data_IF_502638265103
#
_entry.id   IF_502638265103
#
_cell.length_a   1.000
_cell.length_b   1.000
_cell.length_c   1.000
_cell.angle_alpha   90.00
_cell.angle_beta   90.00
_cell.angle_gamma   90.00
#
_symmetry.space_group_name_H-M   'P 1'
#
loop_
_entity.id
_entity.type
_entity.pdbx_description
1 polymer ?
#
# COMPACT_ATOMS: atom_id res chain seq x y z
N UNK A 1 -7.27 12.34 -8.81
CA UNK A 1 -6.08 11.70 -8.02
C UNK A 1 -6.37 11.21 -6.50
N UNK A 2 -6.96 12.31 -5.46
CA UNK A 2 -6.86 11.93 -4.19
C UNK A 2 -7.95 10.87 -4.00
N UNK A 3 -9.35 11.04 -4.97
CA UNK A 3 -10.04 10.24 -4.53
C UNK A 3 -9.37 8.62 -5.07
N UNK A 4 -9.18 8.17 -5.76
CA UNK A 4 -8.12 7.05 -5.91
C UNK A 4 -7.53 6.54 -4.84
N UNK A 5 -6.76 7.55 -4.12
CA UNK A 5 -6.06 6.68 -2.75
C UNK A 5 -6.52 6.55 -1.57
N UNK A 6 -7.67 7.39 -1.86
CA UNK A 6 -9.04 7.24 -0.57
C UNK A 6 -9.90 5.78 -0.93
N UNK A 7 -10.12 5.03 -2.15
CA UNK A 7 -10.37 3.97 -2.54
C UNK A 7 -9.19 2.92 -2.50
N UNK A 8 -7.95 3.27 -2.49
CA UNK A 8 -6.60 2.10 -2.31
C UNK A 8 -7.21 2.02 -1.22
N UNK A 9 -7.24 2.75 0.41
CA UNK A 9 -7.62 2.71 2.22
C UNK A 9 -8.20 2.13 2.40
N UNK A 10 -9.35 1.85 1.54
CA UNK A 10 -10.37 1.55 1.96
C UNK A 10 -10.84 -0.19 1.38
N UNK A 11 -9.52 -0.29 0.38
CA UNK A 11 -10.31 -1.66 -0.26
C UNK A 11 -8.40 -2.51 -0.21
N UNK A 12 -7.48 -1.58 0.44
CA UNK A 12 -6.51 -2.40 0.62
C UNK A 12 -6.65 -4.03 1.51
N UNK A 13 -7.00 -4.31 2.03
CA UNK A 13 -8.08 -5.30 2.75
C UNK A 13 -9.00 -6.65 2.51
N UNK A 14 -10.09 -5.94 1.86
CA UNK A 14 -10.79 -6.50 1.26
C UNK A 14 -11.14 -6.82 -0.07
N UNK A 15 -10.22 -5.49 -0.60
CA UNK A 15 -10.28 -6.22 -2.28
C UNK A 15 -9.01 -5.82 -2.56
N UNK A 16 -7.46 -6.36 -2.65
CA UNK A 16 -6.05 -5.89 -2.86
C UNK A 16 -6.18 -5.90 -4.53
N UNK A 17 -7.47 -6.04 -4.96
CA UNK A 17 -6.61 -6.09 -6.73
C UNK A 17 -7.80 -5.14 -6.97
N UNK A 18 -8.68 -4.66 -6.64
CA UNK A 18 -9.37 -3.47 -7.16
C UNK A 18 -8.52 -1.93 -6.57
N UNK A 19 -8.08 -1.75 -5.40
CA UNK A 19 -6.91 -1.01 -4.48
C UNK A 19 -5.98 -0.92 -5.44
N UNK A 20 -5.36 -1.85 -6.42
CA UNK A 20 -3.98 -2.00 -7.03
C UNK A 20 -4.80 -1.43 -8.48
N UNK A 21 -6.04 -1.46 -8.68
CA UNK A 21 -5.90 -0.59 -9.99
C UNK A 21 -6.04 0.76 -9.68
N UNK A 22 -6.87 1.30 -8.57
CA UNK A 22 -7.11 2.19 -8.30
C UNK A 22 -5.43 3.08 -8.04
N UNK A 23 -4.85 2.34 -7.47
CA UNK A 23 -3.03 2.44 -7.04
C UNK A 23 -2.67 3.20 -8.58
N UNK A 24 -2.99 2.30 -9.35
CA UNK A 24 -2.13 2.62 -11.10
C UNK A 24 -2.39 3.71 -11.50
N UNK A 25 -4.33 3.65 -11.39
CA UNK A 25 -5.36 5.00 -12.05
C UNK A 25 -4.43 6.69 -11.07
N UNK A 26 -3.94 6.11 -9.93
CA UNK A 26 -3.34 7.29 -9.17
C UNK A 26 -2.27 7.54 -9.63
N UNK A 27 -1.06 6.34 -9.85
CA UNK A 27 0.30 6.56 -10.89
C UNK A 27 0.29 7.48 -11.79
N UNK A 28 -0.49 7.27 -12.62
CA UNK A 28 -0.47 7.85 -14.57
C UNK A 28 -0.54 9.23 -14.31
N UNK A 29 -1.17 9.90 -12.75
CA UNK A 29 -1.87 11.11 -12.76
C UNK A 29 -0.65 12.20 -11.70
N UNK A 30 0.10 11.01 -10.76
CA UNK A 30 0.69 11.60 -9.51
C UNK A 30 2.13 10.96 -9.56
N UNK A 31 2.80 10.35 -10.63
CA UNK A 31 3.72 9.51 -10.28
C UNK A 31 5.18 10.13 -9.78
N UNK A 32 5.35 11.18 -9.45
CA UNK A 32 6.07 11.87 -8.40
C UNK A 32 6.45 12.02 -7.30
N UNK A 33 4.26 12.05 -6.35
CA UNK A 33 4.11 12.18 -5.40
C UNK A 33 4.45 11.18 -4.78
N UNK A 34 5.22 10.66 -3.42
CA UNK A 34 5.69 10.01 -2.75
C UNK A 34 4.03 9.36 -1.96
N UNK A 35 3.13 9.87 -1.63
CA UNK A 35 2.09 8.49 -1.15
C UNK A 35 1.34 8.13 -2.15
N UNK A 36 1.62 8.42 -3.45
CA UNK A 36 1.35 7.82 -4.38
C UNK A 36 1.95 6.50 -4.74
N UNK A 37 3.19 6.51 -4.81
CA UNK A 37 4.17 5.61 -5.30
C UNK A 37 3.91 4.78 -3.87
N UNK A 38 3.65 5.32 -2.58
CA UNK A 38 3.18 4.33 -1.25
C UNK A 38 2.60 3.15 -1.55
N UNK A 39 1.41 3.93 -1.56
CA UNK A 39 -0.10 3.53 -2.39
C UNK A 39 0.02 2.52 -3.21
N UNK A 40 0.56 2.72 -4.45
CA UNK A 40 1.57 1.37 -5.16
C UNK A 40 2.04 0.46 -4.91
N UNK A 41 2.91 0.52 -4.01
CA UNK A 41 3.91 -0.17 -3.76
C UNK A 41 2.80 -0.92 -2.18
N UNK A 42 2.53 -0.61 -2.22
CA UNK A 42 1.42 -1.46 -0.88
C UNK A 42 0.27 -2.18 -1.58
N UNK A 43 -0.57 -1.81 -2.18
CA UNK A 43 -1.28 -2.53 -3.03
C UNK A 43 -0.41 -3.45 -4.09
N UNK A 44 0.22 -3.09 -4.48
CA UNK A 44 1.40 -4.65 -5.21
C UNK A 44 1.91 -5.35 -4.54
N UNK A 45 2.53 -5.09 -3.51
CA UNK A 45 2.58 -6.20 -2.03
C UNK A 45 1.72 -7.16 -1.58
N UNK A 46 0.24 -6.36 -1.53
CA UNK A 46 -1.17 -7.44 -1.12
C UNK A 46 -1.67 -8.51 -1.88
N UNK A 47 -1.41 -8.07 -3.53
CA UNK A 47 -1.42 -8.53 -4.51
C UNK A 47 -0.02 -9.75 -5.25
N UNK A 48 0.99 -9.44 -4.55
CA UNK A 48 1.77 -10.99 -4.80
C UNK A 48 3.05 -9.66 -5.59
N UNK A 49 2.76 -8.69 -6.30
CA UNK A 49 3.80 -8.21 -7.25
C UNK A 49 5.15 -7.87 -6.45
N UNK A 50 5.72 -8.82 -6.11
CA UNK A 50 6.87 -8.30 -4.59
C UNK A 50 7.57 -7.32 -5.58
N UNK A 51 8.29 -7.94 -6.87
CA UNK A 51 8.82 -7.14 -7.51
C UNK A 51 8.77 -5.93 -8.25
N UNK A 52 7.48 -5.43 -7.84
CA UNK A 52 6.89 -3.70 -8.25
C UNK A 52 6.93 -3.10 -6.98
N UNK A 53 6.18 -3.78 -6.21
CA UNK A 53 5.83 -3.36 -4.36
C UNK A 53 7.72 -2.58 -4.10
N UNK A 54 8.35 -3.38 -4.22
CA UNK A 54 9.89 -3.33 -3.64
C UNK A 54 10.52 -2.37 -4.78
N UNK A 55 10.38 -2.11 -6.26
CA UNK A 55 10.48 -0.61 -6.88
C UNK A 55 9.85 0.63 -6.38
N UNK A 56 9.06 0.30 -6.26
CA UNK A 56 7.38 1.59 -5.50
C UNK A 56 8.03 1.78 -4.31
N UNK A 57 8.69 0.94 -3.10
CA UNK A 57 8.92 1.48 -1.91
C UNK A 57 10.31 1.73 -1.93
N UNK A 58 11.00 1.56 -2.96
CA UNK A 58 12.39 1.73 -3.05
C UNK A 58 12.35 3.15 -3.40
N UNK A 59 11.23 3.68 -4.47
CA UNK A 59 11.66 4.97 -4.58
C UNK A 59 10.72 5.86 -3.84
N UNK A 60 9.79 5.53 -3.15
CA UNK A 60 9.11 6.15 -1.87
C UNK A 60 10.53 6.46 -1.05
N UNK A 61 11.11 5.93 -0.17
CA UNK A 61 12.43 5.56 0.30
C UNK A 61 13.25 6.67 -0.34
N UNK A 62 13.67 6.77 -1.38
CA UNK A 62 14.40 7.92 -2.18
C UNK A 62 13.98 9.65 -1.68
N UNK A 63 12.27 9.53 -2.41
CA UNK A 63 11.80 10.83 -2.54
C UNK A 63 11.67 11.89 -0.73
N UNK A 64 11.26 10.33 0.43
CA UNK A 64 11.26 11.07 1.67
C UNK A 64 12.27 10.74 2.91
N UNK A 65 13.20 9.73 2.48
CA UNK A 65 13.86 9.16 3.37
C UNK A 65 13.61 8.36 4.26
N UNK A 66 12.41 7.90 4.28
CA UNK A 66 11.67 6.96 5.52
C UNK A 66 12.02 5.57 5.34
N UNK A 67 12.98 4.83 6.35
CA UNK A 67 12.88 3.63 6.53
C UNK A 67 11.13 2.39 6.76
N UNK A 68 10.49 3.39 7.06
CA UNK A 68 8.83 2.56 7.81
C UNK A 68 9.01 1.63 6.74
N UNK A 69 8.52 1.78 5.97
CA UNK A 69 8.41 0.36 4.65
C UNK A 69 9.55 -0.89 4.53
N UNK A 70 10.87 -0.63 5.60
CA UNK A 70 12.03 -1.65 5.28
C UNK A 70 11.13 -3.16 5.97
N UNK A 71 10.13 -3.77 6.68
CA UNK A 71 9.51 -4.71 6.65
C UNK A 71 8.81 -5.09 5.74
N UNK A 72 8.13 -4.34 4.54
CA UNK A 72 7.46 -4.72 3.85
C UNK A 72 8.43 -5.10 2.26
N UNK A 73 9.61 -4.57 2.67
CA UNK A 73 10.46 -4.09 1.30
C UNK A 73 11.81 -5.83 1.69
N UNK A 74 11.91 -6.13 3.22
CA UNK A 74 12.14 -7.18 3.32
C UNK A 74 11.11 -8.24 2.69
N UNK A 75 10.56 -8.59 3.07
CA UNK A 75 9.28 -9.62 3.15
C UNK A 75 9.31 -9.93 1.71
N UNK A 76 8.89 -8.47 0.62
CA UNK A 76 9.18 -8.48 -0.77
C UNK A 76 10.36 -9.51 -1.08
N UNK A 77 11.45 -9.13 -0.87
CA UNK A 77 12.65 -10.26 -1.12
C UNK A 77 12.39 -11.69 -0.88
N UNK A 78 11.62 -12.08 0.52
CA UNK A 78 11.27 -13.53 0.65
C UNK A 78 10.23 -13.69 -0.19
N UNK A 79 9.48 -13.17 -0.73
CA UNK A 79 8.17 -13.47 -1.95
C UNK A 79 8.92 -13.63 -2.77
N UNK A 80 9.88 -13.37 -3.43
CA UNK A 80 10.91 -13.29 -4.52
C UNK A 80 11.83 -14.68 -4.68
N UNK A 81 11.81 -15.16 -3.65
CA UNK A 81 12.58 -16.54 -2.93
C UNK A 81 14.11 -16.42 -2.92
N UNK A 82 14.53 -15.07 -2.12
CA UNK A 82 15.57 -14.44 -2.39
C UNK A 82 15.58 -14.07 -0.05
N UNK A 83 15.86 -14.82 0.52
CA UNK A 83 15.85 -14.95 2.07
C UNK A 83 16.89 -14.45 2.84
N UNK A 84 17.38 -14.38 1.95
CA UNK A 84 19.46 -14.02 2.29
C UNK A 84 19.10 -12.51 2.05
N UNK A 85 18.71 -11.58 1.11
CA UNK A 85 18.32 -11.01 0.97
C UNK A 85 17.28 -9.94 1.81
N UNK A 86 16.33 -10.54 2.31
CA UNK A 86 15.57 -9.70 3.58
C UNK A 86 16.00 -9.61 4.78
N UNK A 87 17.05 -10.81 4.98
CA UNK A 87 18.46 -10.50 5.98
C UNK A 87 19.07 -9.14 6.11
N UNK A 88 19.48 -9.08 4.75
CA UNK A 88 20.25 -7.82 4.29
C UNK A 88 19.85 -6.53 4.49
N UNK A 89 18.27 -6.57 4.41
CA UNK A 89 17.49 -5.46 4.78
C UNK A 89 17.10 -5.18 6.10
N UNK A 90 17.08 -6.03 6.81
CA UNK A 90 17.08 -5.76 8.23
C UNK A 90 18.71 -5.63 9.21
N UNK A 91 19.95 -5.54 7.95
CA UNK A 91 20.72 -4.86 8.36
C UNK A 91 20.71 -3.34 7.96
N UNK A 92 20.15 -2.90 7.13
CA UNK A 92 20.52 -1.55 7.16
C UNK A 92 20.39 -0.24 8.61
N UNK A 93 21.56 0.39 8.26
CA UNK A 93 21.25 1.18 9.31
C UNK A 93 20.48 1.79 9.98
N UNK A 94 19.10 2.42 8.86
CA UNK A 94 18.36 2.92 9.35
C UNK A 94 17.07 2.26 10.13
N UNK A 95 17.36 0.97 10.27
CA UNK A 95 16.62 -0.20 11.09
C UNK A 95 16.21 0.93 12.49
N UNK A 96 17.34 1.44 13.09
CA UNK A 96 17.10 2.39 14.19
C UNK A 96 16.13 3.50 14.65
N UNK A 97 16.04 3.76 13.21
CA UNK A 97 14.76 4.75 13.48
C UNK A 97 13.03 3.96 13.50
N UNK A 98 13.00 2.85 13.34
CA UNK A 98 11.80 2.30 12.85
C UNK A 98 11.27 2.19 14.41
N UNK A 99 9.54 2.58 13.81
CA UNK A 99 8.60 2.35 15.10
C UNK A 99 8.88 1.02 15.94
N UNK A 100 8.44 1.02 16.98
CA UNK A 100 8.07 -0.09 17.75
C UNK A 100 7.45 -1.01 17.06
N UNK A 101 6.50 -1.53 16.43
CA UNK A 101 5.26 -2.29 15.47
C UNK A 101 6.58 -2.21 14.20
N UNK A 102 7.22 -1.09 13.41
CA UNK A 102 7.60 -1.91 12.00
C UNK A 102 8.88 -2.91 12.62
N UNK A 103 9.51 -2.52 13.55
CA UNK A 103 10.34 -3.32 14.52
C UNK A 103 10.25 -4.64 14.64
N UNK A 104 8.81 -5.32 15.19
CA UNK A 104 8.31 -6.04 15.63
C UNK A 104 7.79 -6.80 14.30
N UNK A 105 7.05 -6.02 12.95
CA UNK A 105 6.95 -6.75 11.85
C UNK A 105 8.39 -6.97 11.17
N UNK A 106 9.77 -6.29 11.16
CA UNK A 106 10.47 -6.68 10.66
C UNK A 106 11.27 -8.27 11.33
N UNK A 107 11.13 -8.00 12.64
CA UNK A 107 11.26 -9.14 12.85
C UNK A 107 10.46 -10.47 13.01
N UNK A 108 9.38 -10.44 12.63
CA UNK A 108 8.95 -11.31 12.29
C UNK A 108 8.97 -11.90 10.71
N UNK A 109 9.61 -10.86 9.55
CA UNK A 109 9.77 -11.51 8.33
C UNK A 109 11.32 -12.18 8.44
N UNK A 110 12.31 -11.56 9.78
CA UNK A 110 13.56 -12.32 9.71
C UNK A 110 13.27 -13.42 10.36
N UNK A 111 12.44 -13.56 11.18
CA UNK A 111 12.25 -15.06 11.66
C UNK A 111 11.76 -15.80 9.98
N UNK A 112 10.65 -15.58 9.56
CA UNK A 112 10.59 -16.09 8.22
C UNK A 112 11.62 -16.11 7.65
N UNK A 113 12.27 -15.33 6.92
CA UNK A 113 13.22 -15.80 6.25
C UNK A 113 14.39 -16.72 6.82
N UNK A 114 14.75 -16.87 8.14
CA UNK A 114 15.41 -17.79 8.55
C UNK A 114 14.61 -19.01 8.19
N UNK A 115 13.52 -19.39 8.46
CA UNK A 115 12.91 -20.70 8.04
C UNK A 115 12.82 -21.10 6.87
N UNK A 116 13.16 -19.78 6.03
CA UNK A 116 13.12 -20.05 4.52
C UNK A 116 14.55 -20.43 4.03
N UNK A 117 15.42 -20.13 4.88
CA UNK A 117 16.73 -21.25 4.84
C UNK A 117 17.36 -22.33 5.55
N UNK A 118 15.76 -22.94 6.54
CA UNK A 118 16.32 -24.11 7.41
C UNK A 118 17.24 -23.87 8.78
N UNK A 119 16.76 -22.67 9.21
CA UNK A 119 17.77 -22.04 10.16
C UNK A 119 16.76 -21.46 11.59
N UNK A 120 15.61 -22.63 11.66
CA UNK A 120 14.67 -22.79 12.88
C UNK A 120 15.32 -21.99 14.03
N UNK A 121 16.33 -22.39 15.11
CA UNK A 121 17.12 -21.47 15.89
C UNK A 121 16.92 -20.07 15.84
N UNK A 122 17.64 -20.07 14.81
CA UNK A 122 17.75 -18.22 14.17
C UNK A 122 16.84 -16.93 14.48
N UNK A 123 15.36 -18.16 13.57
CA UNK A 123 14.11 -17.79 13.82
C UNK A 123 13.38 -17.14 14.71
N UNK A 124 13.62 -18.55 15.95
CA UNK A 124 13.47 -17.80 17.24
C UNK A 124 14.33 -16.79 18.08
N UNK A 125 15.19 -16.90 18.00
CA UNK A 125 16.15 -15.77 18.02
C UNK A 125 15.64 -14.49 17.79
N UNK A 126 15.46 -14.36 16.49
CA UNK A 126 14.91 -13.15 15.69
C UNK A 126 13.89 -12.48 16.49
N UNK A 127 13.02 -13.69 17.05
CA UNK A 127 11.38 -12.94 17.79
C UNK A 127 11.58 -12.86 19.49
N UNK A 128 13.02 -13.24 20.06
CA UNK A 128 13.09 -12.91 21.21
C UNK A 128 13.38 -11.29 21.56
N UNK A 129 13.47 -10.64 20.98
CA UNK A 129 14.00 -9.38 21.76
C UNK A 129 12.68 -8.63 22.50
N UNK A 130 13.16 -7.16 23.23
CA UNK A 130 12.37 -6.77 24.42
C UNK A 130 11.04 -6.27 23.92
N UNK A 131 11.13 -5.65 21.96
CA UNK A 131 10.15 -5.04 21.51
C UNK A 131 9.34 -6.33 21.41
N UNK A 132 9.35 -7.13 20.67
CA UNK A 132 8.46 -8.03 20.03
C UNK A 132 7.81 -8.94 21.40
N UNK A 133 8.35 -8.90 22.60
CA UNK A 133 7.69 -9.47 23.46
C UNK A 133 7.03 -8.14 24.20
N UNK A 134 7.06 -6.90 23.91
CA UNK A 134 6.22 -5.80 24.60
C UNK A 134 4.98 -5.34 23.71
N UNK A 135 4.57 -6.44 22.60
CA UNK A 135 3.99 -6.04 21.72
C UNK A 135 2.32 -6.54 22.26
N UNK A 136 1.21 -5.79 21.68
CA UNK A 136 -0.11 -5.91 22.10
C UNK A 136 -1.28 -5.84 21.01
N UNK A 137 -2.43 -6.64 21.75
CA UNK A 137 -3.46 -6.53 20.75
C UNK A 137 -3.08 -7.54 19.57
N UNK A 138 -3.48 -7.46 18.26
CA UNK A 138 -3.26 -8.25 16.84
C UNK A 138 -1.97 -8.49 17.10
N UNK A 139 -0.77 -7.28 16.96
CA UNK A 139 0.45 -7.58 16.90
C UNK A 139 1.22 -8.67 17.39
N UNK A 140 0.68 -8.80 18.93
CA UNK A 140 1.30 -9.71 19.84
C UNK A 140 0.68 -11.46 19.32
N UNK A 141 -0.54 -11.65 18.90
CA UNK A 141 -1.03 -12.51 18.44
C UNK A 141 -0.36 -13.15 17.15
N UNK A 142 -0.07 -12.11 16.01
CA UNK A 142 1.09 -12.64 15.18
C UNK A 142 2.42 -13.21 15.36
N UNK A 143 2.53 -11.70 16.40
CA UNK A 143 4.37 -12.43 16.73
C UNK A 143 4.20 -13.78 17.46
N UNK A 144 3.23 -13.99 18.32
CA UNK A 144 2.84 -15.64 18.76
C UNK A 144 2.85 -16.66 17.88
N UNK A 145 2.09 -16.57 16.96
CA UNK A 145 2.50 -17.59 15.51
C UNK A 145 3.43 -17.80 14.95
N UNK A 146 4.21 -16.27 14.66
CA UNK A 146 5.56 -16.47 14.32
C UNK A 146 6.49 -16.97 14.99
N UNK A 147 6.35 -17.48 16.32
CA UNK A 147 7.04 -17.83 17.48
C UNK A 147 6.54 -18.95 17.58
N UNK A 148 5.47 -19.48 17.38
CA UNK A 148 5.24 -21.13 17.28
C UNK A 148 5.73 -21.81 16.20
N UNK A 149 5.39 -21.03 15.11
CA UNK A 149 6.02 -22.00 13.72
C UNK A 149 7.42 -21.98 13.66
N UNK A 150 8.43 -21.22 14.47
CA UNK A 150 9.61 -21.18 14.99
C UNK A 150 9.62 -22.48 16.01
N UNK A 151 8.97 -22.79 17.11
CA UNK A 151 9.12 -23.26 17.53
C UNK A 151 9.22 -24.95 17.32
N UNK A 152 8.15 -25.15 16.37
CA UNK A 152 7.51 -26.10 15.75
C UNK A 152 8.57 -26.75 14.84
N UNK A 153 9.35 -25.62 14.21
CA UNK A 153 10.41 -25.95 13.13
C UNK A 153 11.65 -26.54 13.79
N UNK A 154 11.89 -26.26 15.20
CA UNK A 154 12.60 -26.45 16.56
C UNK A 154 12.08 -28.38 16.41
N UNK A 155 11.14 -28.58 16.35
CA UNK A 155 10.82 -29.89 17.03
C UNK A 155 10.16 -30.00 18.82
N UNK A 156 9.56 -28.38 18.70
CA UNK A 156 9.49 -28.01 20.29
C UNK A 156 7.86 -27.77 20.51
N UNK A 157 7.62 -28.82 20.15
CA UNK A 157 5.66 -28.60 19.85
C UNK A 157 5.08 -28.60 21.21
N UNK A 158 5.50 -28.76 22.25
CA UNK A 158 4.83 -28.65 23.71
C UNK A 158 5.05 -26.85 23.96
N UNK A 159 5.87 -26.28 23.43
CA UNK A 159 6.21 -25.01 23.48
C UNK A 159 5.62 -24.14 22.54
N UNK A 160 5.13 -24.81 21.46
CA UNK A 160 4.44 -23.95 19.93
C UNK A 160 3.31 -24.11 20.70
N UNK A 161 2.37 -24.74 21.09
CA UNK A 161 1.12 -24.97 21.94
C UNK A 161 0.88 -24.01 23.41
N UNK A 162 1.78 -24.34 24.08
CA UNK A 162 1.74 -23.09 25.20
C UNK A 162 1.96 -21.66 24.56
N UNK A 163 2.24 -21.25 23.57
CA UNK A 163 2.63 -20.16 22.86
C UNK A 163 1.48 -19.53 22.36
N UNK A 164 0.74 -20.40 21.78
CA UNK A 164 -0.81 -20.02 21.11
C UNK A 164 -2.14 -20.19 22.30
N UNK A 165 -1.99 -20.93 23.41
CA UNK A 165 -2.74 -20.88 24.54
C UNK A 165 -3.49 -19.69 25.11
N UNK A 166 -2.67 -18.35 24.93
CA UNK A 166 -3.11 -17.16 25.69
C UNK A 166 -4.63 -16.81 24.39
N UNK A 167 -4.59 -17.30 23.17
CA UNK A 167 -5.35 -16.43 22.26
C UNK A 167 -6.32 -17.20 22.27
N UNK A 168 -7.57 -16.65 21.97
CA UNK A 168 -9.03 -17.33 21.51
C UNK A 168 -8.46 -17.69 19.62
N UNK A 169 -9.29 -18.06 19.14
CA UNK A 169 -9.54 -18.66 17.40
C UNK A 169 -9.94 -17.61 16.87
N UNK A 170 -10.33 -16.41 17.53
CA UNK A 170 -10.92 -15.22 16.87
C UNK A 170 -9.84 -14.53 16.64
N UNK A 171 -9.27 -14.08 17.56
CA UNK A 171 -7.97 -13.42 18.18
C UNK A 171 -6.58 -13.62 17.03
N UNK A 172 -6.80 -14.82 17.02
CA UNK A 172 -5.61 -15.70 16.11
C UNK A 172 -6.08 -15.71 14.68
N UNK A 173 -7.87 -15.48 13.84
CA UNK A 173 -7.85 -15.55 12.38
C UNK A 173 -8.00 -14.14 12.30
N UNK A 174 -7.99 -13.64 13.34
CA UNK A 174 -7.70 -11.62 13.06
C UNK A 174 -6.37 -11.79 12.77
N UNK A 175 -5.57 -11.96 13.48
CA UNK A 175 -4.22 -11.82 13.30
C UNK A 175 -3.27 -12.30 12.09
N UNK A 176 -4.05 -13.41 11.70
CA UNK A 176 -3.88 -14.35 10.07
C UNK A 176 -4.46 -13.17 9.26
N UNK A 177 -5.24 -12.52 9.42
CA UNK A 177 -5.82 -11.21 8.13
C UNK A 177 -6.95 -12.09 7.53
N UNK A 178 -7.63 -13.28 8.40
CA UNK A 178 -8.64 -13.69 7.63
C UNK A 178 -9.44 -13.25 8.21
N UNK A 179 -10.08 -11.78 8.35
CA UNK A 179 -11.14 -11.55 8.80
C UNK A 179 -11.57 -10.71 7.17
N UNK A 180 -12.84 -10.79 7.03
CA UNK A 180 -13.68 -11.23 5.60
C UNK A 180 -14.73 -10.38 5.95
N UNK A 181 -13.94 -8.36 5.68
CA UNK A 181 -15.01 -7.43 6.13
C UNK A 181 -15.91 -7.38 4.82
N UNK A 182 -16.75 -7.62 4.85
CA UNK A 182 -17.96 -8.07 3.77
C UNK A 182 -18.60 -6.38 4.20
N UNK A 183 -17.65 -5.66 3.83
CA UNK A 183 -17.85 -4.17 3.52
C UNK A 183 -18.11 -3.87 1.65
N UNK A 184 -19.81 -4.17 1.78
CA UNK A 184 -20.48 -4.10 0.79
C UNK A 184 -19.89 -2.87 -0.70
N UNK A 185 -18.94 -2.45 -0.75
CA UNK A 185 -18.11 -0.84 -1.34
C UNK A 185 -18.90 -0.68 -2.49
N UNK A 186 -20.33 -0.16 -2.59
CA UNK A 186 -21.14 0.68 -3.73
C UNK A 186 -20.08 1.48 -4.56
N UNK A 187 -19.11 1.11 -6.02
CA UNK A 187 -18.62 1.84 -6.57
C UNK A 187 -19.56 2.65 -7.64
N UNK A 188 -19.71 4.33 -7.62
CA UNK A 188 -20.09 4.55 -8.54
C UNK A 188 -18.86 5.02 -9.58
N UNK A 189 -18.69 4.23 -10.47
CA UNK A 189 -17.94 5.11 -11.75
C UNK A 189 -18.62 6.03 -12.07
N UNK A 190 -18.17 7.41 -11.68
CA UNK A 190 -18.95 8.57 -12.29
C UNK A 190 -17.02 8.69 -13.23
N UNK A 191 -17.27 8.08 -14.45
CA UNK A 191 -15.97 8.25 -15.61
C UNK A 191 -17.69 8.56 -16.66
N UNK A 192 -18.14 9.48 -16.72
CA UNK A 192 -18.37 10.10 -17.99
C UNK A 192 -18.61 11.74 -17.03
N UNK A 193 -17.58 12.57 -17.25
CA UNK A 193 -17.23 13.48 -17.63
C UNK A 193 -16.02 14.55 -18.42
N UNK A 194 -15.66 13.62 -19.44
CA UNK A 194 -14.93 14.56 -20.21
C UNK A 194 -15.26 15.90 -20.57
N UNK A 195 -14.50 16.82 -20.15
CA UNK A 195 -14.64 17.83 -20.62
C UNK A 195 -14.64 17.50 -22.00
N UNK A 196 -15.93 17.80 -22.73
CA UNK A 196 -16.20 18.21 -24.10
C UNK A 196 -15.67 19.63 -24.45
N UNK A 197 -14.19 19.75 -25.74
CA UNK A 197 -13.91 20.77 -25.38
C UNK A 197 -15.16 22.19 -25.93
N UNK A 198 -14.74 23.55 -25.15
CA UNK A 198 -14.48 24.24 -25.88
C UNK A 198 -15.70 24.64 -27.28
N UNK A 199 -16.72 24.99 -27.34
CA UNK A 199 -17.34 25.70 -28.40
C UNK A 199 -17.75 27.16 -27.67
N UNK A 200 -17.37 27.92 -28.01
CA UNK A 200 -17.40 29.53 -27.89
C UNK A 200 -18.29 29.59 -28.62
N UNK A 201 -19.57 29.89 -27.86
CA UNK A 201 -20.75 30.43 -29.29
C UNK A 201 -20.48 31.96 -29.42
N UNK A 202 -20.09 32.78 -30.43
CA UNK A 202 -20.04 33.61 -30.63
C UNK A 202 -21.23 34.65 -31.11
N UNK A 203 -21.93 35.60 -30.61
CA UNK A 203 -22.99 35.91 -30.73
C UNK A 203 -23.35 36.19 -31.99
N UNK A 204 -24.96 36.15 -32.16
CA UNK A 204 -25.32 35.76 -33.41
C UNK A 204 -25.73 37.15 -33.84
N UNK A 205 -25.44 38.03 -34.86
CA UNK A 205 -25.97 39.24 -35.41
C UNK A 205 -26.36 39.11 -36.80
N UNK A 206 -27.87 39.51 -36.76
CA UNK A 206 -28.01 40.39 -37.73
C UNK A 206 -29.68 39.82 -38.80
N UNK A 207 -30.28 40.90 -38.37
CA UNK A 207 -31.47 40.61 -38.92
C UNK A 207 -31.69 42.14 -39.63
N UNK A 208 -32.50 42.33 -41.11
CA UNK A 208 -32.10 43.56 -41.35
C UNK A 208 -32.84 44.50 -41.48
N UNK A 209 -32.51 46.28 -41.27
CA UNK A 209 -33.11 47.19 -41.40
C UNK A 209 -34.18 47.41 -42.57
N UNK A 210 -35.30 47.95 -42.86
CA UNK A 210 -36.10 48.43 -43.31
C UNK A 210 -35.78 49.56 -43.65
N UNK A 211 -35.75 50.11 -44.92
CA UNK A 211 -35.73 51.19 -46.09
C UNK A 211 -34.76 52.70 -45.69
N UNK A 212 -34.73 53.07 -46.95
CA UNK A 212 -34.08 54.56 -47.02
C UNK A 212 -34.94 55.46 -47.18
N UNK A 213 -34.45 56.99 -46.28
CA UNK A 213 -34.17 58.24 -47.70
C UNK A 213 -33.35 59.15 -46.51
N UNK A 214 -32.36 59.61 -46.56
CA UNK A 214 -32.18 61.32 -47.01
C UNK A 214 -30.62 61.28 -47.63
N UNK A 215 -31.21 62.35 -48.90
CA UNK A 215 -30.64 63.01 -49.91
C UNK A 215 -29.78 64.27 -49.95
N UNK A 216 -28.82 63.76 -50.55
CA UNK A 216 -27.77 64.97 -50.43
C UNK A 216 -26.14 65.07 -49.93
N UNK A 217 -24.79 64.70 -50.99
CA UNK A 217 -24.37 66.22 -50.77
C UNK A 217 -23.97 67.11 -51.90
N UNK A 218 -24.04 68.55 -51.98
CA UNK A 218 -23.72 69.42 -52.84
C UNK A 218 -22.07 69.21 -52.88
N UNK A 219 -21.74 69.38 -54.03
CA UNK A 219 -20.59 69.89 -54.85
C UNK A 219 -20.61 71.11 -55.26
N UNK A 220 -19.81 72.25 -54.74
CA UNK A 220 -19.62 73.43 -54.93
C UNK A 220 -19.23 73.54 -56.50
N UNK A 221 -19.45 74.48 -57.24
CA UNK A 221 -18.27 75.14 -58.33
C UNK A 221 -17.50 76.49 -57.87
#
# INVERSE_FOLDING_TARGET
MGRHLVMVGRLLQSDPELAYEHAQAAVRRGGRVDVVREAAGLAAYRTGRYGEALRELRTVRRLNGSPEHLPVMADCERGLGRPERALVVAQDPEVAELSAEAMVELAMVVSGARLDLDEPEAALAALGTPQVRAATGVLAARAAQARATALDACGRHDEAERELAPYSAEELAEAAGDVDEEDDVVVYDLLDDTVEGEQVDAPEGEGPPPAADVDGPGHEA
#
